data_IF_246540210507
#
_entry.id   IF_246540210507
#
_cell.length_a   1.000
_cell.length_b   1.000
_cell.length_c   1.000
_cell.angle_alpha   90.00
_cell.angle_beta   90.00
_cell.angle_gamma   90.00
#
_symmetry.space_group_name_H-M   'P 1'
#
loop_
_entity.id
_entity.type
_entity.pdbx_description
1 polymer ?
#
# COMPACT_ATOMS: atom_id res chain seq x y z
N UNK A 1 10.61 4.28 6.36
CA UNK A 1 10.30 2.45 5.98
C UNK A 1 11.47 2.13 4.93
N UNK A 2 12.22 1.53 5.04
CA UNK A 2 12.76 0.43 4.54
C UNK A 2 14.00 0.81 4.58
N UNK A 3 14.79 1.82 4.84
CA UNK A 3 16.18 2.29 5.50
C UNK A 3 16.67 0.92 5.95
N UNK A 4 17.85 0.78 5.90
CA UNK A 4 18.79 -0.44 6.61
C UNK A 4 18.43 -0.10 8.33
N UNK A 5 18.54 1.55 8.55
CA UNK A 5 18.68 1.61 10.14
C UNK A 5 17.08 2.10 10.84
N UNK A 6 16.37 1.83 10.40
CA UNK A 6 14.77 2.32 10.64
C UNK A 6 14.78 1.30 11.89
N UNK A 7 13.66 1.87 12.75
CA UNK A 7 14.32 1.27 13.99
C UNK A 7 12.61 1.69 14.97
N UNK A 8 11.58 1.46 13.65
CA UNK A 8 10.13 1.69 14.07
C UNK A 8 9.70 2.52 13.55
N UNK A 9 7.82 3.12 13.97
CA UNK A 9 6.77 3.64 13.33
C UNK A 9 7.35 5.04 14.48
N UNK A 10 6.90 6.39 13.63
CA UNK A 10 6.51 7.51 13.97
C UNK A 10 5.25 7.70 14.35
N UNK A 11 4.63 8.54 15.57
CA UNK A 11 2.47 7.90 15.51
C UNK A 11 2.48 9.89 14.91
N UNK A 12 1.79 9.58 13.80
CA UNK A 12 1.22 10.72 13.58
C UNK A 12 -0.28 11.02 13.88
N UNK A 13 -0.92 12.04 13.58
CA UNK A 13 -2.34 12.21 13.82
C UNK A 13 -3.31 12.73 12.89
N UNK A 14 -4.29 12.64 12.42
CA UNK A 14 -5.15 12.66 10.97
C UNK A 14 -6.67 11.65 11.12
N UNK A 15 -7.25 12.34 10.52
CA UNK A 15 -8.75 12.21 10.21
C UNK A 15 -8.72 12.46 8.76
N UNK A 16 -9.62 11.07 7.96
CA UNK A 16 -10.11 11.00 6.35
C UNK A 16 -11.90 10.58 6.22
N UNK A 17 -12.18 10.94 5.12
CA UNK A 17 -13.72 10.44 4.98
C UNK A 17 -13.29 10.41 3.85
N UNK A 18 -13.72 9.42 2.86
CA UNK A 18 -14.26 8.76 1.34
C UNK A 18 -15.24 8.73 1.21
N UNK A 19 -16.55 9.75 0.12
CA UNK A 19 -17.78 9.50 -0.12
C UNK A 19 -17.59 8.15 -1.09
N UNK A 20 -17.87 7.06 -0.96
CA UNK A 20 -18.94 6.11 -1.59
C UNK A 20 -20.00 5.80 -2.66
N UNK A 21 -20.33 6.02 -3.62
CA UNK A 21 -21.48 5.89 -4.17
C UNK A 21 -21.61 5.20 -5.55
N UNK A 22 -22.56 4.54 -5.46
CA UNK A 22 -22.83 4.02 -6.61
C UNK A 22 -22.80 4.16 -7.84
N UNK A 23 -22.12 3.84 -8.78
CA UNK A 23 -21.46 3.96 -10.34
C UNK A 23 -23.00 5.20 -10.90
N UNK A 24 -23.80 4.29 -10.97
CA UNK A 24 -25.07 4.53 -12.17
C UNK A 24 -25.56 6.22 -10.90
N UNK A 25 -25.69 5.83 -9.92
CA UNK A 25 -26.16 7.44 -9.03
C UNK A 25 -24.93 8.78 -9.60
N UNK A 26 -24.21 8.32 -9.25
CA UNK A 26 -22.84 9.42 -9.74
C UNK A 26 -23.23 10.44 -10.58
N UNK A 27 -23.03 9.18 -11.79
CA UNK A 27 -23.46 9.82 -13.26
C UNK A 27 -24.84 10.63 -13.29
N UNK A 28 -25.83 9.80 -13.29
CA UNK A 28 -26.84 10.61 -13.19
C UNK A 28 -27.17 12.01 -12.71
N UNK A 29 -26.38 12.16 -11.41
CA UNK A 29 -26.01 13.46 -10.60
C UNK A 29 -24.82 14.27 -11.28
N UNK A 30 -24.54 13.95 -11.85
CA UNK A 30 -23.23 14.33 -12.65
C UNK A 30 -22.04 14.89 -11.40
N UNK A 31 -21.36 14.19 -10.80
CA UNK A 31 -20.81 13.58 -10.12
C UNK A 31 -19.26 13.84 -10.81
N UNK A 32 -18.43 14.11 -9.61
CA UNK A 32 -17.03 14.11 -10.55
C UNK A 32 -16.71 12.59 -9.97
N UNK A 33 -16.32 11.88 -10.82
CA UNK A 33 -15.75 10.38 -9.88
C UNK A 33 -13.93 10.41 -10.51
N UNK A 34 -13.34 10.10 -9.14
CA UNK A 34 -11.92 10.26 -8.91
C UNK A 34 -11.59 9.26 -9.47
N UNK A 35 -12.29 7.87 -8.80
CA UNK A 35 -11.78 6.30 -9.46
C UNK A 35 -12.65 5.72 -9.13
N UNK A 36 -12.50 4.50 -9.19
CA UNK A 36 -13.41 3.35 -8.97
C UNK A 36 -12.83 2.38 -7.89
N UNK A 37 -14.01 1.97 -6.87
CA UNK A 37 -12.76 1.07 -5.54
C UNK A 37 -13.30 -0.16 -6.53
N UNK A 38 -12.46 -0.85 -7.14
CA UNK A 38 -12.59 -2.00 -7.44
C UNK A 38 -12.84 -2.90 -6.81
N UNK A 39 -12.31 -3.37 -5.52
CA UNK A 39 -12.28 -4.83 -4.68
C UNK A 39 -11.44 -4.28 -3.52
N UNK A 40 -11.93 -5.49 -2.22
CA UNK A 40 -10.85 -5.12 -1.43
C UNK A 40 -10.78 -6.42 -0.70
N UNK A 41 -9.61 -6.40 0.15
CA UNK A 41 -9.26 -7.62 0.44
C UNK A 41 -8.86 -7.76 2.12
N UNK A 42 -9.26 -9.56 2.40
CA UNK A 42 -9.26 -9.12 3.94
C UNK A 42 -8.24 -10.59 4.21
N UNK A 43 -7.24 -10.64 5.36
CA UNK A 43 -7.06 -11.46 5.83
C UNK A 43 -6.40 -11.03 7.29
N UNK A 44 -5.79 -12.57 8.19
CA UNK A 44 -5.41 -12.81 9.63
C UNK A 44 -4.07 -13.33 9.44
N UNK A 45 -3.27 -13.02 10.03
CA UNK A 45 -1.93 -13.66 10.08
C UNK A 45 -1.78 -14.82 11.24
N UNK A 46 -2.74 -14.49 12.10
CA UNK A 46 -2.75 -16.35 12.83
C UNK A 46 -1.82 -16.25 13.67
N UNK A 47 -0.45 -15.41 13.70
CA UNK A 47 0.79 -15.91 13.94
C UNK A 47 0.91 -15.10 15.57
N UNK A 48 1.37 -14.17 15.50
CA UNK A 48 1.21 -12.82 16.89
C UNK A 48 0.69 -11.84 17.18
N UNK A 49 0.97 -10.88 18.55
CA UNK A 49 -0.39 -10.22 18.72
C UNK A 49 0.33 -9.37 18.09
N UNK A 50 1.61 -8.87 17.80
CA UNK A 50 2.39 -7.15 16.87
C UNK A 50 3.63 -7.77 16.00
N UNK A 51 3.35 -8.60 15.64
CA UNK A 51 4.98 -8.74 14.81
C UNK A 51 3.88 -10.40 13.38
N UNK A 52 3.86 -9.13 12.44
CA UNK A 52 3.98 -9.99 11.36
C UNK A 52 4.32 -11.81 11.01
N UNK A 53 3.52 -12.70 10.06
CA UNK A 53 3.70 -13.71 10.02
C UNK A 53 5.06 -13.19 9.16
N UNK A 54 6.29 -14.47 9.42
CA UNK A 54 7.64 -13.97 9.14
C UNK A 54 7.51 -14.11 7.80
N UNK A 55 7.08 -15.38 6.88
CA UNK A 55 7.39 -15.01 5.45
C UNK A 55 5.86 -14.47 4.73
N UNK A 56 5.68 -13.34 5.67
CA UNK A 56 4.55 -12.04 4.71
C UNK A 56 3.43 -12.97 4.30
N UNK A 57 3.21 -14.04 4.90
CA UNK A 57 2.00 -14.94 4.46
C UNK A 57 0.67 -14.47 4.55
N UNK A 58 0.28 -13.10 5.88
CA UNK A 58 -1.31 -12.20 5.70
C UNK A 58 -1.07 -11.43 4.51
N UNK A 59 -0.20 -10.27 4.20
CA UNK A 59 0.48 -9.29 3.79
C UNK A 59 -0.15 -9.98 2.29
N UNK A 60 0.78 -10.95 2.03
CA UNK A 60 0.60 -12.12 0.25
C UNK A 60 -1.26 -12.47 0.35
N UNK A 61 -1.98 -12.90 1.23
CA UNK A 61 -2.82 -13.75 0.97
C UNK A 61 -4.14 -11.97 1.02
N UNK A 62 -3.94 -10.87 1.70
CA UNK A 62 -4.81 -9.74 1.61
C UNK A 62 -5.05 -9.13 0.59
N UNK A 63 -3.49 -9.00 -0.21
CA UNK A 63 -3.12 -8.37 -1.07
C UNK A 63 -3.97 -9.56 -2.70
N UNK A 64 -3.69 -10.76 -2.94
CA UNK A 64 -4.27 -11.55 -3.28
C UNK A 64 -5.97 -11.94 -3.28
N UNK A 65 -6.37 -12.02 -1.87
CA UNK A 65 -7.87 -11.61 -1.79
C UNK A 65 -8.64 -10.34 -2.28
N UNK A 66 -7.75 -9.14 -2.21
CA UNK A 66 -7.92 -8.24 -3.42
C UNK A 66 -8.07 -8.46 -4.63
N UNK A 67 -7.33 -8.62 -5.50
CA UNK A 67 -6.82 -8.73 -6.92
C UNK A 67 -8.14 -9.55 -7.27
N UNK A 68 -8.86 -10.62 -6.62
CA UNK A 68 -9.43 -11.85 -7.18
C UNK A 68 -10.85 -11.06 -6.49
N UNK A 69 -11.43 -10.14 -5.34
CA UNK A 69 -12.59 -9.33 -5.50
C UNK A 69 -12.27 -8.72 -6.85
N UNK A 70 -11.55 -7.95 -6.95
CA UNK A 70 -11.18 -6.92 -8.07
C UNK A 70 -11.75 -7.50 -9.66
N UNK A 71 -11.69 -8.76 -9.74
CA UNK A 71 -11.14 -9.16 -11.30
C UNK A 71 -9.83 -8.65 -11.30
N UNK A 72 -8.88 -8.25 -10.91
CA UNK A 72 -8.01 -7.90 -11.63
C UNK A 72 -6.54 -8.90 -11.41
N UNK A 73 -5.82 -9.05 -12.67
CA UNK A 73 -4.72 -9.45 -12.74
C UNK A 73 -3.31 -8.80 -11.95
N UNK A 74 -2.68 -9.77 -11.25
CA UNK A 74 -1.03 -8.79 -10.84
C UNK A 74 -0.23 -8.11 -11.50
N UNK A 75 0.05 -8.33 -12.82
CA UNK A 75 0.39 -7.41 -14.19
C UNK A 75 -0.26 -6.26 -14.31
N UNK A 76 -1.60 -6.01 -13.99
CA UNK A 76 -2.52 -4.92 -14.08
C UNK A 76 -2.42 -3.56 -13.12
N UNK A 77 -1.34 -3.98 -12.05
CA UNK A 77 -0.87 -2.94 -10.66
C UNK A 77 -0.20 -2.40 -11.26
N UNK A 78 -0.02 -0.71 -11.04
CA UNK A 78 1.15 0.18 -11.51
C UNK A 78 1.56 0.58 -10.32
N UNK A 79 0.71 0.46 -9.15
CA UNK A 79 1.60 1.27 -7.91
C UNK A 79 0.88 0.41 -6.60
N UNK A 80 1.21 0.41 -5.71
CA UNK A 80 1.32 0.16 -3.63
C UNK A 80 1.86 0.97 -3.08
N UNK A 81 1.14 1.46 -2.45
CA UNK A 81 1.06 2.48 -1.33
C UNK A 81 1.18 1.01 0.03
N UNK A 82 2.89 0.86 0.20
CA UNK A 82 2.29 0.05 1.64
C UNK A 82 2.15 0.11 2.49
N UNK A 83 1.89 -0.98 3.41
CA UNK A 83 1.83 -0.54 5.34
C UNK A 83 3.02 0.05 5.57
N UNK A 84 3.62 -0.27 5.04
CA UNK A 84 5.32 0.63 5.64
C UNK A 84 5.43 0.83 6.42
N UNK A 85 6.10 0.59 8.06
CA UNK A 85 6.07 1.12 9.05
C UNK A 85 6.88 1.47 9.74
N UNK A 86 8.17 1.32 8.89
CA UNK A 86 9.64 1.28 9.72
C UNK A 86 9.73 0.60 10.05
N UNK A 87 9.46 -0.97 10.80
CA UNK A 87 9.30 -1.57 11.64
C UNK A 87 10.65 -2.74 10.44
N UNK A 88 11.58 -2.88 11.11
CA UNK A 88 12.27 -4.20 10.84
C UNK A 88 11.64 -5.04 10.28
N UNK A 89 10.92 -6.02 10.70
CA UNK A 89 10.07 -6.94 10.40
C UNK A 89 9.10 -6.87 9.61
N UNK A 90 8.47 -5.69 9.69
CA UNK A 90 7.15 -5.32 8.75
C UNK A 90 7.24 -5.45 7.40
N UNK A 91 8.52 -4.41 7.13
CA UNK A 91 8.85 -3.89 6.12
C UNK A 91 9.42 -4.77 4.78
N UNK A 92 10.55 -5.85 5.55
CA UNK A 92 10.99 -6.71 4.77
C UNK A 92 9.44 -8.08 4.19
N UNK A 93 8.79 -8.23 5.85
CA UNK A 93 7.75 -9.68 5.31
C UNK A 93 6.70 -8.48 4.38
N UNK A 94 6.38 -7.62 4.16
CA UNK A 94 5.68 -6.69 3.15
C UNK A 94 6.36 -6.96 1.77
N UNK A 95 7.60 -6.56 1.95
CA UNK A 95 8.56 -6.39 0.68
C UNK A 95 8.25 -7.89 -0.18
N UNK A 96 8.74 -8.66 1.10
CA UNK A 96 8.45 -10.43 0.16
C UNK A 96 7.47 -10.74 0.01
N UNK A 97 6.21 -10.47 0.59
CA UNK A 97 4.85 -10.72 0.03
C UNK A 97 4.66 -10.00 -1.50
N UNK A 98 4.87 -8.84 -1.54
CA UNK A 98 4.85 -8.08 -2.92
C UNK A 98 5.72 -9.08 -4.11
N UNK A 99 6.77 -9.67 -3.64
CA UNK A 99 7.76 -10.21 -4.57
C UNK A 99 7.26 -11.48 -5.02
N UNK A 100 6.67 -12.21 -3.98
CA UNK A 100 6.34 -13.30 -4.23
C UNK A 100 4.57 -13.37 -4.85
N UNK A 101 3.68 -12.27 -4.86
CA UNK A 101 2.66 -12.51 -5.43
C UNK A 101 2.77 -11.66 -6.69
N UNK A 102 3.86 -10.62 -7.41
CA UNK A 102 3.29 -10.02 -8.13
C UNK A 102 4.99 -11.10 -9.24
N UNK A 103 5.65 -11.51 -8.86
CA UNK A 103 6.91 -12.31 -9.67
C UNK A 103 7.64 -11.17 -10.18
N UNK A 104 7.81 -11.46 -11.48
CA UNK A 104 8.46 -10.20 -11.97
C UNK A 104 8.15 -8.99 -12.62
N UNK A 105 6.87 -9.04 -12.14
CA UNK A 105 5.79 -7.76 -12.19
C UNK A 105 6.52 -6.79 -11.29
N UNK A 106 6.23 -7.32 -9.87
CA UNK A 106 6.92 -6.76 -9.09
C UNK A 106 7.78 -5.39 -9.30
N UNK A 107 8.99 -5.81 -10.39
CA UNK A 107 10.09 -5.32 -10.40
C UNK A 107 10.06 -3.69 -11.10
N UNK A 108 8.04 -3.74 -12.10
CA UNK A 108 7.67 -2.76 -12.53
C UNK A 108 6.15 -1.94 -11.94
N UNK A 109 6.38 -2.16 -10.61
CA UNK A 109 5.41 -1.80 -10.09
C UNK A 109 5.86 -0.62 -8.99
N UNK A 110 5.00 0.87 -8.89
CA UNK A 110 5.77 1.74 -8.34
C UNK A 110 5.69 1.86 -6.61
N UNK A 111 6.45 1.47 -5.84
CA UNK A 111 6.40 1.27 -4.76
C UNK A 111 6.85 2.48 -3.79
N UNK A 112 5.60 2.50 -2.67
CA UNK A 112 6.13 3.64 -2.28
C UNK A 112 5.38 3.50 -0.41
N UNK A 113 5.91 4.59 0.48
CA UNK A 113 5.38 4.04 2.44
C UNK A 113 5.02 6.13 2.12
N UNK A 114 3.37 6.49 2.52
CA UNK A 114 3.56 8.12 2.66
C UNK A 114 3.74 8.13 4.16
N UNK A 115 3.59 6.64 4.84
CA UNK A 115 3.89 6.82 5.99
C UNK A 115 5.74 7.78 6.77
N UNK A 116 6.14 7.78 5.88
CA UNK A 116 7.45 8.32 5.52
C UNK A 116 7.49 10.23 5.80
N UNK A 117 6.22 10.31 5.16
CA UNK A 117 5.87 11.79 5.10
C UNK A 117 4.91 12.33 6.38
N UNK A 118 3.77 11.55 6.98
CA UNK A 118 2.61 11.71 7.64
C UNK A 118 2.74 11.21 9.28
N UNK A 119 3.40 9.88 9.25
CA UNK A 119 3.80 9.02 10.76
C UNK A 119 2.63 7.96 10.03
N UNK A 120 2.66 7.21 11.31
CA UNK A 120 1.66 6.46 10.99
C UNK A 120 0.41 7.06 12.20
N UNK A 121 -0.43 6.87 11.50
CA UNK A 121 -1.85 7.43 12.02
C UNK A 121 -3.15 6.32 12.03
N UNK A 122 -2.48 5.04 12.99
CA UNK A 122 -3.22 4.41 13.68
C UNK A 122 -4.85 4.09 12.76
N UNK A 123 -5.94 4.24 13.51
CA UNK A 123 -6.73 3.84 12.75
C UNK A 123 -7.63 4.89 11.74
N UNK A 124 -6.52 6.59 11.51
CA UNK A 124 -6.84 7.20 10.17
C UNK A 124 -5.57 6.56 9.33
N UNK A 125 -4.70 5.62 9.33
CA UNK A 125 -4.00 5.40 8.69
C UNK A 125 -4.40 5.14 7.16
N UNK A 126 -5.24 4.13 6.72
CA UNK A 126 -5.77 3.13 5.98
C UNK A 126 -6.69 4.36 4.77
N UNK A 127 -7.49 5.63 5.69
CA UNK A 127 -8.09 6.09 4.66
C UNK A 127 -6.98 7.50 4.07
N UNK A 128 -5.71 7.67 5.18
CA UNK A 128 -5.33 8.90 4.82
C UNK A 128 -4.42 7.90 3.00
N UNK A 129 -3.74 6.97 3.21
CA UNK A 129 -3.16 6.34 2.43
C UNK A 129 -3.86 6.22 1.46
N UNK A 130 -5.08 5.77 1.02
CA UNK A 130 -5.98 5.65 0.17
C UNK A 130 -6.00 6.80 -0.76
N UNK A 131 -6.24 7.85 0.15
CA UNK A 131 -6.39 9.34 -0.80
C UNK A 131 -5.13 9.80 -1.50
N UNK A 132 -4.36 9.49 -1.02
CA UNK A 132 -2.92 9.15 -1.28
C UNK A 132 -2.63 8.30 -2.83
N UNK A 133 -3.28 7.52 -2.94
CA UNK A 133 -3.60 6.22 -3.77
C UNK A 133 -4.38 6.72 -4.98
N UNK A 134 -5.29 7.49 -4.48
CA UNK A 134 -6.17 7.86 -5.52
C UNK A 134 -5.39 9.43 -5.62
N UNK A 135 -4.59 10.33 -5.08
CA UNK A 135 -3.85 11.18 -5.75
C UNK A 135 -3.06 11.01 -6.59
N UNK A 136 -1.98 9.47 -6.57
CA UNK A 136 -1.50 9.07 -7.83
C UNK A 136 -2.43 8.90 -9.28
N UNK A 137 -3.58 8.22 -8.88
CA UNK A 137 -4.22 7.89 -10.53
C UNK A 137 -4.73 9.40 -11.23
N UNK A 138 -4.57 10.11 -10.07
CA UNK A 138 -6.18 11.64 -10.63
C UNK A 138 -4.64 12.41 -10.99
N UNK A 139 -3.22 12.40 -10.88
CA UNK A 139 -2.67 13.74 -10.99
C UNK A 139 -0.84 12.93 -11.73
N UNK A 140 -0.90 11.80 -11.40
CA UNK A 140 0.12 10.54 -11.99
C UNK A 140 1.41 10.99 -11.79
N UNK A 141 1.34 11.37 -10.16
CA UNK A 141 2.57 11.53 -9.79
C UNK A 141 2.26 10.19 -8.21
N UNK A 142 3.69 9.41 -8.28
CA UNK A 142 3.65 8.50 -7.25
C UNK A 142 4.38 9.26 -5.97
N UNK A 143 4.17 9.91 -4.98
CA UNK A 143 4.76 10.72 -3.65
C UNK A 143 5.88 9.60 -3.50
N UNK A 144 6.84 10.32 -2.55
CA UNK A 144 7.84 9.45 -2.19
C UNK A 144 7.87 8.72 -1.28
N UNK A 145 8.96 7.62 -0.61
CA UNK A 145 8.83 7.60 0.65
C UNK A 145 10.47 8.06 1.19
N UNK A 146 10.11 8.91 1.81
CA UNK A 146 11.40 10.16 2.40
C UNK A 146 12.28 9.45 3.61
N UNK A 147 13.33 10.34 3.83
CA UNK A 147 14.29 9.89 4.60
C UNK A 147 14.74 8.23 4.49
N UNK A 148 15.06 8.04 3.24
CA UNK A 148 15.88 6.55 2.96
C UNK A 148 17.60 7.12 2.35
N UNK A 149 18.20 6.52 3.14
CA UNK A 149 19.99 6.85 3.22
C UNK A 149 20.27 5.64 3.02
N UNK A 150 20.14 4.29 3.51
CA UNK A 150 20.74 3.29 3.48
C UNK A 150 19.84 1.97 2.86
N UNK A 151 20.50 1.61 1.80
CA UNK A 151 19.61 0.35 1.14
C UNK A 151 19.63 -1.05 2.44
N UNK A 152 18.28 -1.55 2.98
CA UNK A 152 18.77 -3.12 3.38
C UNK A 152 18.69 -3.89 3.13
N UNK A 153 19.78 -4.82 2.70
CA UNK A 153 20.39 -6.15 2.17
C UNK A 153 19.10 -7.02 2.36
N UNK A 154 18.16 -7.16 3.30
CA UNK A 154 17.06 -8.06 3.55
C UNK A 154 16.46 -7.74 2.75
N UNK A 155 15.76 -6.70 1.96
CA UNK A 155 15.00 -6.45 1.29
C UNK A 155 15.61 -6.46 -0.56
N UNK A 156 14.90 -7.07 -1.41
CA UNK A 156 15.23 -7.08 -2.54
C UNK A 156 15.49 -5.63 -3.49
N UNK A 157 16.65 -5.20 -3.24
CA UNK A 157 16.78 -3.72 -4.13
C UNK A 157 16.44 -3.96 -5.78
N UNK A 158 15.79 -5.09 -6.46
CA UNK A 158 15.42 -4.90 -7.34
C UNK A 158 13.78 -4.29 -7.56
N UNK A 159 13.22 -4.04 -5.93
CA UNK A 159 11.68 -3.47 -6.03
C UNK A 159 11.88 -2.18 -6.37
N UNK A 160 11.21 -1.49 -7.21
CA UNK A 160 11.16 -0.07 -7.40
C UNK A 160 10.10 0.74 -6.65
N UNK A 161 10.96 0.83 -5.30
CA UNK A 161 10.81 2.17 -4.41
C UNK A 161 10.97 3.30 -5.08
N UNK A 162 9.94 4.45 -4.54
CA UNK A 162 10.15 6.05 -4.84
C UNK A 162 10.93 6.23 -3.21
N UNK A 163 11.75 6.49 -3.97
CA UNK A 163 12.75 7.10 -2.80
C UNK A 163 13.03 8.82 -3.10
N UNK A 164 12.80 9.23 -1.87
CA UNK A 164 13.21 10.69 -1.68
C UNK A 164 12.85 11.40 -2.68
N UNK A 165 12.35 11.25 -3.70
CA UNK A 165 11.59 12.34 -4.85
C UNK A 165 10.75 11.65 -5.50
N UNK A 166 9.43 12.59 -5.92
CA UNK A 166 8.15 11.84 -6.18
C UNK A 166 8.97 11.61 -7.79
N UNK A 167 7.71 10.64 -8.13
CA UNK A 167 8.12 10.37 -9.49
C UNK A 167 7.18 10.27 -10.50
N UNK A 168 6.87 11.06 -12.09
CA UNK A 168 5.87 10.83 -12.86
C UNK A 168 5.64 9.85 -13.12
N UNK A 169 4.29 9.22 -13.37
CA UNK A 169 4.08 7.98 -13.81
C UNK A 169 2.30 7.81 -13.60
N UNK A 170 2.27 7.25 -15.30
CA UNK A 170 0.57 6.87 -15.83
C UNK A 170 0.20 5.91 -14.78
N UNK A 171 -0.97 5.82 -13.76
CA UNK A 171 -1.14 5.10 -12.74
C UNK A 171 -3.06 5.10 -13.39
N UNK A 172 -3.07 3.81 -13.13
CA UNK A 172 -4.25 3.39 -13.65
C UNK A 172 -4.63 2.42 -12.62
N UNK A 173 -3.98 1.35 -11.85
CA UNK A 173 -4.49 0.71 -11.45
C UNK A 173 -3.60 1.23 -9.48
N UNK A 174 -4.13 1.31 -8.90
CA UNK A 174 -3.52 1.86 -7.34
C UNK A 174 -3.82 0.78 -5.94
N UNK A 175 -3.03 0.35 -5.68
CA UNK A 175 -3.22 -0.98 -4.07
C UNK A 175 -2.86 -0.06 -2.86
N UNK A 176 -3.71 -0.01 -1.81
CA UNK A 176 -3.62 0.16 -0.22
C UNK A 176 -3.60 -0.71 0.41
N UNK A 177 -1.85 -0.90 1.22
CA UNK A 177 -2.30 -2.12 2.40
C UNK A 177 -2.16 -1.50 3.51
N UNK A 178 -3.18 -1.65 4.04
CA UNK A 178 -2.99 -1.61 5.75
C UNK A 178 -3.21 -2.89 6.88
N UNK A 179 -2.13 -3.50 7.47
CA UNK A 179 -2.01 -4.11 9.01
C UNK A 179 -1.85 -3.62 9.87
N UNK A 180 -2.72 -4.37 10.74
CA UNK A 180 -2.87 -4.27 12.22
C UNK A 180 -1.96 -5.02 13.32
N UNK A 181 -2.04 -4.65 14.93
CA UNK A 181 -1.95 -5.53 15.86
C UNK A 181 -3.35 -6.25 15.68
N UNK A 182 -2.84 -7.40 16.22
CA UNK A 182 -3.77 -9.01 16.32
C UNK A 182 -3.58 -9.38 14.64
N UNK A 183 -3.00 -9.04 13.70
CA UNK A 183 -2.34 -9.94 12.15
C UNK A 183 -3.92 -9.38 11.80
N UNK A 184 -4.61 -8.55 12.21
CA UNK A 184 -5.79 -8.11 11.04
C UNK A 184 -4.89 -6.96 10.02
N UNK A 185 -5.19 -7.10 8.75
CA UNK A 185 -5.01 -7.32 7.15
C UNK A 185 -6.12 -7.16 6.51
N UNK A 186 -5.78 -5.62 5.82
CA UNK A 186 -6.72 -4.96 4.72
C UNK A 186 -5.71 -4.69 3.47
N UNK A 187 -6.32 -4.63 2.20
CA UNK A 187 -6.30 -4.37 1.19
C UNK A 187 -7.35 -3.69 0.58
N UNK A 188 -7.02 -2.30 -0.40
CA UNK A 188 -7.98 -2.05 -0.90
C UNK A 188 -7.38 -1.81 -2.48
N UNK A 189 -8.47 -1.36 -3.79
CA UNK A 189 -7.92 -1.62 -5.05
C UNK A 189 -8.47 -0.60 -5.92
N UNK A 190 -8.13 0.40 -6.08
CA UNK A 190 -8.71 1.46 -6.95
C UNK A 190 -8.66 1.61 -8.63
#
# INVERSE_FOLDING_TARGET
PFDKDRDGFVLGEGAGCVILEEYEHAVKRGATIYAELKGAGLSADAYHMTAPHPEGLGAYLVMKNCLEDAGVQPNEVDHINMHGTSTPLGDIAESSAIAKLFGEHAYNIQINSTKSMTGHLLGAAGVIESIAALGTIIHGVVPPTINHFTDDEQIDSRLNFTFNEAVQRDVKVAMSNTFGFGGHNACVLF
#
